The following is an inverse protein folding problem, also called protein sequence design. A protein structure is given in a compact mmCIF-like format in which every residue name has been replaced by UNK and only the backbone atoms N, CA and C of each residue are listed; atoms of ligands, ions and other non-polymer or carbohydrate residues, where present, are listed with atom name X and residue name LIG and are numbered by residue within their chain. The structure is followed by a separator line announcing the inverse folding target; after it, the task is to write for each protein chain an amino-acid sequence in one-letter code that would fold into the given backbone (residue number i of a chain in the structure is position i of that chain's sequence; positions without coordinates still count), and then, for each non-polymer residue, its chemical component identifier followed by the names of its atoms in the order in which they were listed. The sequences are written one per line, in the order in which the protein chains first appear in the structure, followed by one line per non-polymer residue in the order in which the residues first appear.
data_IF_331407307083
#
_entry.id   IF_331407307083
#
_cell.length_a   1.000
_cell.length_b   1.000
_cell.length_c   1.000
_cell.angle_alpha   90.00
_cell.angle_beta   90.00
_cell.angle_gamma   90.00
#
_symmetry.space_group_name_H-M   'P 1'
#
loop_
_entity.id
_entity.type
_entity.pdbx_description
1 polymer ?
#
# COMPACT_ATOMS: atom_id res chain seq x y z
N UNK A 1 18.73 34.68 -23.53
CA UNK A 1 18.85 34.89 -22.02
C UNK A 1 18.23 34.11 -21.62
N UNK A 2 17.04 33.65 -21.86
CA UNK A 2 15.52 32.85 -20.88
C UNK A 2 16.04 31.66 -20.75
N UNK A 3 17.15 30.79 -21.39
CA UNK A 3 17.73 29.33 -21.33
C UNK A 3 18.34 29.14 -19.54
N UNK A 4 18.70 30.28 -19.19
CA UNK A 4 19.63 30.74 -17.90
C UNK A 4 18.76 30.41 -16.52
N UNK A 5 17.31 30.38 -16.85
CA UNK A 5 16.23 30.74 -15.75
C UNK A 5 16.00 29.30 -15.30
N UNK A 6 15.39 28.46 -16.42
CA UNK A 6 14.79 27.41 -16.16
C UNK A 6 16.13 26.37 -15.46
N UNK A 7 16.85 26.67 -15.99
CA UNK A 7 18.30 25.38 -15.28
C UNK A 7 18.74 25.88 -13.74
N UNK A 8 18.51 27.59 -13.70
CA UNK A 8 18.46 27.62 -12.06
C UNK A 8 17.29 27.27 -11.20
N UNK A 9 16.08 26.90 -11.74
CA UNK A 9 14.73 26.48 -11.23
C UNK A 9 14.90 24.90 -11.36
N UNK A 10 15.38 24.42 -11.75
CA UNK A 10 15.48 22.92 -11.73
C UNK A 10 16.98 22.63 -10.80
N UNK A 11 17.69 23.15 -10.57
CA UNK A 11 18.70 22.70 -9.52
C UNK A 11 18.12 23.11 -8.41
N UNK A 12 17.88 24.18 -8.02
CA UNK A 12 16.90 24.06 -6.79
C UNK A 12 15.64 23.33 -6.66
N UNK A 13 14.87 22.48 -7.45
CA UNK A 13 14.19 21.25 -7.24
C UNK A 13 14.93 20.17 -6.67
N UNK A 14 15.84 20.07 -7.48
CA UNK A 14 16.73 18.66 -6.82
C UNK A 14 17.64 19.17 -6.03
N UNK A 15 17.97 19.86 -5.14
CA UNK A 15 18.80 20.33 -3.45
C UNK A 15 17.36 20.15 -2.58
N UNK A 16 16.51 20.49 -3.41
CA UNK A 16 15.36 20.60 -2.43
C UNK A 16 14.56 19.10 -2.18
N UNK A 17 14.49 18.47 -3.42
CA UNK A 17 14.30 17.12 -3.47
C UNK A 17 15.52 16.10 -2.46
N UNK A 18 16.21 16.03 -2.91
CA UNK A 18 17.77 15.87 -2.39
C UNK A 18 17.28 15.75 -0.44
N UNK A 19 17.15 16.99 -0.07
CA UNK A 19 17.11 17.44 1.12
C UNK A 19 16.18 16.72 1.89
N UNK A 20 14.62 16.79 1.09
CA UNK A 20 13.47 16.27 1.98
C UNK A 20 13.34 15.07 1.78
N UNK A 21 14.46 14.29 0.78
CA UNK A 21 14.39 12.46 0.40
C UNK A 21 15.95 11.80 1.17
N UNK A 22 16.21 12.52 1.91
CA UNK A 22 17.27 11.97 2.53
C UNK A 22 17.33 10.72 3.84
N UNK A 23 16.17 11.23 4.41
CA UNK A 23 15.28 9.75 5.32
C UNK A 23 14.99 8.66 4.24
N UNK A 24 14.92 8.32 2.81
CA UNK A 24 14.49 7.17 2.39
C UNK A 24 15.20 6.09 2.44
N UNK A 25 17.06 6.55 2.08
CA UNK A 25 18.07 5.60 2.52
C UNK A 25 18.47 5.20 3.51
N UNK A 26 17.71 6.03 4.91
CA UNK A 26 17.90 5.17 6.12
C UNK A 26 16.21 4.42 6.23
N UNK A 27 15.36 4.68 5.70
CA UNK A 27 14.33 3.79 5.86
C UNK A 27 14.25 2.08 4.84
N UNK A 28 15.00 1.85 3.83
CA UNK A 28 15.63 1.00 3.34
C UNK A 28 16.77 0.12 3.56
N UNK A 29 17.33 1.22 4.31
CA UNK A 29 18.59 0.32 5.32
C UNK A 29 17.72 -0.01 6.63
N UNK A 30 17.04 0.57 7.42
CA UNK A 30 15.92 0.13 8.38
C UNK A 30 15.30 -1.39 7.86
N UNK A 31 14.38 -1.04 6.82
CA UNK A 31 13.72 -2.46 5.92
C UNK A 31 14.80 -3.49 5.73
N UNK A 32 16.00 -3.56 5.14
CA UNK A 32 16.37 -4.60 4.65
C UNK A 32 17.28 -5.46 6.21
N UNK A 33 17.18 -4.83 7.44
CA UNK A 33 17.69 -5.46 8.49
C UNK A 33 16.95 -6.89 8.76
N UNK A 34 15.43 -6.78 8.11
CA UNK A 34 14.34 -7.33 8.73
C UNK A 34 13.75 -8.42 7.63
N UNK A 35 14.52 -7.45 6.43
CA UNK A 35 13.70 -8.22 5.12
C UNK A 35 14.52 -8.27 3.95
N UNK A 36 14.60 -9.70 3.74
CA UNK A 36 16.33 -10.29 3.08
C UNK A 36 15.23 -10.81 2.03
N UNK A 37 16.20 -10.21 0.67
CA UNK A 37 16.11 -10.99 -0.72
C UNK A 37 15.24 -9.99 -1.80
N UNK A 38 13.84 -10.04 -0.75
CA UNK A 38 12.94 -8.53 -1.44
C UNK A 38 13.06 -7.40 -1.40
N UNK A 39 14.02 -7.04 -2.00
CA UNK A 39 14.54 -5.85 -2.29
C UNK A 39 13.45 -4.85 -3.67
N UNK A 40 12.83 -5.57 -4.35
CA UNK A 40 11.56 -5.06 -5.05
C UNK A 40 10.57 -5.03 -4.04
N UNK A 41 9.99 -5.78 -3.60
CA UNK A 41 9.11 -5.16 -2.62
C UNK A 41 9.20 -4.26 -2.12
N UNK A 42 10.13 -3.78 -1.06
CA UNK A 42 10.97 -2.79 -0.18
C UNK A 42 10.46 -1.15 -1.47
N UNK A 43 10.59 -1.60 -2.97
CA UNK A 43 11.17 -0.22 -3.66
C UNK A 43 9.95 -0.21 -4.41
N UNK A 44 8.97 -1.02 -4.44
CA UNK A 44 7.65 -0.48 -4.86
C UNK A 44 6.86 -0.07 -3.45
N UNK A 45 7.15 -0.99 -2.33
CA UNK A 45 6.65 -0.11 -0.84
C UNK A 45 6.86 1.67 -1.27
N UNK A 46 7.96 1.45 -1.30
CA UNK A 46 8.34 3.55 -1.40
C UNK A 46 7.79 4.06 -2.28
N UNK A 47 7.79 3.19 -3.28
CA UNK A 47 6.88 4.35 -4.83
C UNK A 47 5.57 4.49 -4.10
N UNK A 48 4.58 3.42 -3.79
CA UNK A 48 3.34 3.56 -3.52
C UNK A 48 3.01 4.59 -2.31
N UNK A 49 4.07 4.66 -0.71
CA UNK A 49 3.97 5.66 -0.14
C UNK A 49 4.56 6.67 -0.46
N UNK A 50 5.52 6.95 -1.52
CA UNK A 50 5.85 8.83 -2.33
C UNK A 50 4.98 9.38 -3.22
N UNK A 51 4.18 8.54 -4.58
CA UNK A 51 3.35 8.57 -4.83
C UNK A 51 2.28 8.40 -4.93
N UNK A 52 1.85 8.28 -3.34
CA UNK A 52 0.27 8.22 -2.85
C UNK A 52 -0.63 7.26 -3.32
N UNK A 53 0.06 6.04 -4.06
CA UNK A 53 -0.41 4.72 -4.67
C UNK A 53 -0.60 3.93 -3.65
N UNK A 54 -1.85 3.07 -4.23
CA UNK A 54 -1.33 1.47 -3.13
C UNK A 54 -1.16 0.72 -4.21
N UNK A 55 -0.67 -0.92 -3.49
CA UNK A 55 0.25 -1.65 -4.07
C UNK A 55 -0.67 -2.74 -3.80
N UNK A 56 -0.67 -3.48 -5.17
CA UNK A 56 -1.33 -5.13 -4.85
C UNK A 56 -0.28 -6.08 -5.46
N UNK A 57 0.23 -6.72 -4.48
CA UNK A 57 1.06 -8.22 -3.92
C UNK A 57 0.27 -9.40 -4.67
N UNK A 58 0.79 -10.14 -5.57
CA UNK A 58 0.25 -11.03 -5.92
C UNK A 58 1.73 -12.16 -5.55
N UNK A 59 1.41 -13.43 -5.06
CA UNK A 59 2.35 -14.29 -4.69
C UNK A 59 2.10 -15.02 -3.38
N UNK A 60 2.67 -16.19 -3.07
CA UNK A 60 2.38 -17.50 -2.18
C UNK A 60 2.80 -16.83 -0.86
N UNK A 61 2.04 -17.80 -0.05
CA UNK A 61 2.44 -17.45 1.44
C UNK A 61 3.84 -17.58 1.78
N UNK A 62 3.80 -16.65 3.07
CA UNK A 62 5.48 -16.69 3.86
C UNK A 62 6.11 -15.52 3.16
N UNK A 63 6.38 -15.24 2.03
CA UNK A 63 7.44 -14.25 1.06
C UNK A 63 7.56 -12.99 1.76
N UNK A 64 7.37 -12.96 3.44
CA UNK A 64 7.25 -11.67 4.13
C UNK A 64 6.66 -10.45 3.96
N UNK A 65 5.58 -10.47 3.02
CA UNK A 65 5.04 -9.62 2.75
C UNK A 65 3.78 -8.71 4.18
N UNK A 66 3.57 -9.30 5.01
CA UNK A 66 3.05 -9.05 6.07
C UNK A 66 3.71 -8.26 7.20
N UNK A 67 5.15 -8.53 6.82
CA UNK A 67 6.62 -8.46 7.67
C UNK A 67 7.14 -6.67 6.69
N UNK A 68 6.80 -6.83 5.91
CA UNK A 68 7.25 -5.38 5.01
C UNK A 68 6.84 -4.32 4.97
N UNK A 69 5.37 -4.41 5.39
CA UNK A 69 4.74 -3.46 5.73
C UNK A 69 4.53 -2.91 7.18
N UNK A 70 4.83 -4.47 8.26
CA UNK A 70 4.75 -3.54 9.22
C UNK A 70 6.33 -2.84 9.61
N UNK A 71 7.20 -3.79 8.92
CA UNK A 71 8.33 -2.98 9.10
C UNK A 71 8.94 -1.68 8.60
N UNK A 72 7.77 -1.38 7.57
CA UNK A 72 7.60 0.23 7.14
C UNK A 72 7.08 1.18 8.41
N UNK A 73 6.34 0.52 8.63
CA UNK A 73 5.05 1.00 9.79
C UNK A 73 6.16 1.69 10.77
N UNK A 74 6.58 0.96 11.38
CA UNK A 74 7.81 1.11 12.74
C UNK A 74 8.83 1.39 12.38
N UNK A 75 9.43 1.73 10.97
CA UNK A 75 10.40 2.71 10.18
C UNK A 75 9.54 4.27 10.51
N UNK A 76 8.63 4.24 10.19
CA UNK A 76 7.63 5.54 10.18
C UNK A 76 7.19 6.00 11.77
N UNK A 77 7.23 6.85 12.48
CA UNK A 77 6.99 7.44 13.50
C UNK A 77 5.79 8.16 13.02
N UNK A 78 4.10 7.78 13.77
CA UNK A 78 2.88 8.34 13.26
C UNK A 78 2.39 8.96 14.49
N UNK A 79 1.78 9.93 13.91
CA UNK A 79 0.69 10.54 15.30
C UNK A 79 -0.05 9.52 16.07
N UNK A 80 0.08 9.28 17.23
CA UNK A 80 -1.02 7.92 17.83
C UNK A 80 -2.47 9.46 17.65
N UNK A 81 -3.81 8.01 17.43
CA UNK A 81 -4.83 8.11 18.36
C UNK A 81 -5.15 6.68 18.87
N UNK A 82 -5.10 6.53 19.96
CA UNK A 82 -5.74 5.91 20.77
C UNK A 82 -6.76 5.46 20.26
N UNK A 83 -7.49 4.74 19.34
CA UNK A 83 -8.42 3.88 19.01
C UNK A 83 -8.63 2.95 19.66
N UNK A 84 -9.70 2.76 20.99
CA UNK A 84 -9.88 1.74 21.66
C UNK A 84 -10.82 0.64 21.24
N UNK A 85 -10.16 -0.34 20.73
CA UNK A 85 -10.49 -1.79 20.53
C UNK A 85 -11.22 -2.22 21.99
N UNK A 86 -12.10 -2.64 21.63
CA UNK A 86 -13.31 -3.17 22.82
C UNK A 86 -13.00 -4.49 22.39
N UNK A 87 -12.77 -5.76 22.88
CA UNK A 87 -12.42 -7.25 22.59
C UNK A 87 -13.36 -7.66 22.55
N UNK A 88 -14.40 -7.67 21.56
CA UNK A 88 -15.54 -8.76 20.94
C UNK A 88 -15.35 -9.65 19.89
N UNK A 89 -14.41 -10.14 20.31
CA UNK A 89 -13.95 -11.68 19.88
C UNK A 89 -14.03 -12.74 20.12
N UNK A 90 -14.97 -13.95 18.89
CA UNK A 90 -15.63 -14.96 20.12
C UNK A 90 -14.39 -16.28 19.91
N UNK A 91 -14.58 -16.99 20.97
CA UNK A 91 -13.95 -17.83 21.69
C UNK A 91 -13.44 -18.86 20.07
N UNK A 92 -13.84 -18.61 19.11
CA UNK A 92 -13.55 -19.45 17.82
C UNK A 92 -12.85 -19.31 17.12
N UNK A 93 -11.87 -17.32 17.37
CA UNK A 93 -10.64 -17.21 16.84
C UNK A 93 -9.81 -17.25 17.49
N UNK A 94 -9.56 -17.90 18.41
CA UNK A 94 -8.51 -17.90 19.44
C UNK A 94 -7.29 -19.18 19.22
N UNK A 95 -7.17 -19.54 18.08
CA UNK A 95 -6.34 -20.63 18.09
C UNK A 95 -5.00 -20.57 17.35
N UNK A 96 -5.04 -19.52 16.50
CA UNK A 96 -3.75 -18.69 16.00
C UNK A 96 -3.21 -17.14 16.26
N UNK A 97 -4.40 -16.73 17.01
CA UNK A 97 -3.89 -15.09 17.66
C UNK A 97 -3.45 -14.28 18.65
N UNK A 98 -2.74 -15.25 19.76
CA UNK A 98 -2.55 -14.97 20.64
C UNK A 98 -0.98 -14.30 20.50
N UNK A 99 0.11 -14.76 19.11
CA UNK A 99 1.31 -13.87 19.34
C UNK A 99 1.30 -12.42 18.25
N UNK A 100 0.08 -12.59 18.12
CA UNK A 100 -0.34 -11.64 16.42
C UNK A 100 -1.00 -10.91 17.11
N UNK A 101 -1.71 -10.81 18.26
CA UNK A 101 -2.57 -9.80 18.93
C UNK A 101 -1.86 -8.69 19.48
N UNK A 102 -0.63 -9.41 20.35
CA UNK A 102 0.13 -8.48 20.75
C UNK A 102 1.17 -7.80 20.12
N UNK A 103 1.47 -8.08 19.24
CA UNK A 103 2.41 -6.95 18.33
C UNK A 103 1.17 -6.08 17.51
N UNK A 104 0.18 -6.16 16.83
CA UNK A 104 -1.03 -5.27 16.71
C UNK A 104 -1.50 -4.39 17.51
N UNK A 105 -1.32 -4.66 19.04
CA UNK A 105 -1.95 -4.01 20.27
C UNK A 105 -0.38 -2.90 20.53
N UNK A 106 0.66 -3.16 19.99
CA UNK A 106 2.16 -2.42 20.28
C UNK A 106 1.85 -1.13 19.48
N UNK A 107 0.95 -1.28 18.17
CA UNK A 107 1.93 -0.27 17.35
C UNK A 107 0.18 0.33 16.99
N UNK A 108 -0.58 0.97 18.00
CA UNK A 108 -1.46 1.41 18.30
C UNK A 108 -1.47 2.94 17.68
N UNK A 109 -1.89 3.61 15.93
CA UNK A 109 -2.18 4.09 15.51
C UNK A 109 -1.93 4.55 14.06
N UNK A 110 -0.37 3.69 13.59
CA UNK A 110 -0.48 3.68 12.14
C UNK A 110 -0.25 2.40 11.50
N UNK A 111 -0.36 1.46 12.18
CA UNK A 111 -0.70 0.36 11.36
C UNK A 111 -2.01 -0.50 11.51
N UNK A 112 -2.63 -1.43 10.33
CA UNK A 112 -3.54 -2.00 10.35
C UNK A 112 -3.92 -3.26 9.78
N UNK A 113 -4.64 -4.13 10.18
CA UNK A 113 -4.71 -5.45 8.88
C UNK A 113 -6.01 -5.79 8.79
N UNK A 114 -6.29 -6.25 7.79
CA UNK A 114 -7.42 -6.78 7.44
C UNK A 114 -7.35 -7.95 6.97
N UNK A 115 -8.00 -9.02 7.74
CA UNK A 115 -7.57 -10.33 6.91
C UNK A 115 -9.17 -10.36 6.04
N UNK A 116 -8.92 -10.43 4.79
CA UNK A 116 -10.11 -10.71 4.21
C UNK A 116 -10.77 -12.44 3.73
N UNK A 117 -12.19 -12.58 4.46
CA UNK A 117 -12.57 -13.73 4.45
C UNK A 117 -14.33 -13.68 4.35
N UNK A 118 -14.74 -14.67 4.06
CA UNK A 118 -15.92 -14.70 3.20
C UNK A 118 -17.16 -14.49 3.88
N UNK A 119 -16.80 -14.09 4.88
CA UNK A 119 -18.00 -13.99 5.52
C UNK A 119 -18.00 -12.19 6.15
N UNK A 120 -16.60 -11.72 5.92
CA UNK A 120 -16.49 -10.07 6.28
C UNK A 120 -17.32 -9.08 5.67
N UNK A 121 -17.76 -8.23 6.65
CA UNK A 121 -18.68 -7.51 5.89
C UNK A 121 -17.98 -6.11 5.97
N UNK A 122 -18.67 -5.28 4.78
CA UNK A 122 -18.55 -3.82 4.56
C UNK A 122 -17.92 -3.04 6.22
N UNK A 123 -18.86 -3.15 6.61
CA UNK A 123 -18.71 -2.14 7.99
C UNK A 123 -17.85 -2.55 9.17
N UNK A 124 -17.06 -3.87 9.13
CA UNK A 124 -16.33 -4.35 9.33
C UNK A 124 -14.73 -4.02 8.89
N UNK A 125 -14.27 -3.33 7.75
CA UNK A 125 -13.49 -2.70 7.19
C UNK A 125 -13.36 -1.28 7.61
N UNK A 126 -14.63 -0.47 7.08
CA UNK A 126 -15.13 0.99 7.28
C UNK A 126 -15.12 1.44 8.53
N UNK A 127 -16.09 0.38 9.28
CA UNK A 127 -16.60 0.99 10.92
C UNK A 127 -18.18 1.31 10.48
N UNK A 128 -18.48 0.82 11.88
CA UNK A 128 -19.89 1.39 11.73
C UNK A 128 -20.54 1.77 13.40
N UNK A 129 -21.95 2.34 13.52
CA UNK A 129 -22.44 2.67 14.32
C UNK A 129 -22.80 2.02 15.54
N UNK A 130 -22.24 1.72 16.11
CA UNK A 130 -22.84 1.04 17.66
C UNK A 130 -23.82 1.62 18.59
N UNK A 131 -24.72 0.69 18.87
CA UNK A 131 -25.84 1.60 20.16
C UNK A 131 -25.09 1.19 21.60
N UNK A 132 -24.37 2.23 22.14
CA UNK A 132 -24.40 2.23 23.50
C UNK A 132 -25.29 2.12 24.63
N UNK A 133 -25.87 0.98 24.90
CA UNK A 133 -26.79 0.49 25.66
C UNK A 133 -26.67 1.56 26.91
N UNK A 134 -25.54 1.97 27.93
CA UNK A 134 -25.32 2.70 28.76
C UNK A 134 -25.69 3.78 28.78
N UNK A 135 -25.06 4.74 27.55
CA UNK A 135 -25.86 5.91 27.17
C UNK A 135 -26.32 6.27 26.37
N UNK A 136 -27.36 5.25 25.94
CA UNK A 136 -28.86 5.22 25.23
C UNK A 136 -28.72 5.77 24.21
N UNK A 137 -27.71 5.99 23.46
CA UNK A 137 -26.76 6.69 22.78
C UNK A 137 -25.91 5.84 21.11
N UNK A 138 -26.26 6.27 20.25
CA UNK A 138 -25.45 5.75 19.16
C UNK A 138 -24.32 6.42 18.76
N UNK A 139 -23.14 5.64 18.73
CA UNK A 139 -21.65 5.96 18.81
C UNK A 139 -21.33 5.61 17.76
N UNK A 140 -19.89 6.43 17.09
CA UNK A 140 -19.53 5.80 15.68
C UNK A 140 -18.19 4.48 16.33
N UNK A 141 -18.27 3.25 15.88
CA UNK A 141 -17.17 2.59 15.85
C UNK A 141 -15.96 2.60 14.86
N UNK A 142 -14.95 3.33 14.25
CA UNK A 142 -13.91 3.40 13.35
C UNK A 142 -13.55 2.52 12.66
N UNK A 143 -13.53 2.04 11.28
CA UNK A 143 -12.86 0.69 11.03
C UNK A 143 -11.15 0.44 11.33
N UNK A 144 -11.20 -0.96 10.61
CA UNK A 144 -9.56 -0.97 10.81
C UNK A 144 -8.65 -0.04 9.52
N UNK A 145 -9.54 0.50 8.75
CA UNK A 145 -8.81 1.07 7.58
C UNK A 145 -8.39 2.77 7.59
N UNK A 146 -8.75 3.19 9.23
CA UNK A 146 -8.21 4.08 9.84
C UNK A 146 -6.85 4.36 10.68
N UNK A 147 -6.15 4.34 9.88
CA UNK A 147 -4.66 3.40 9.84
C UNK A 147 -3.85 4.56 8.77
N UNK A 148 -2.38 4.95 9.05
CA UNK A 148 -1.57 5.30 7.96
C UNK A 148 -1.38 4.18 6.79
N UNK A 149 -1.31 2.74 7.39
CA UNK A 149 -0.39 2.05 6.68
C UNK A 149 -1.40 0.57 7.10
N UNK A 150 -2.20 0.36 5.74
CA UNK A 150 -3.47 -1.27 5.86
C UNK A 150 -2.71 -2.19 4.93
N UNK A 151 -2.56 -3.05 5.95
CA UNK A 151 -2.37 -4.46 5.23
C UNK A 151 -3.88 -4.71 4.70
N UNK A 152 -4.35 -5.16 3.55
CA UNK A 152 -5.11 -6.09 3.31
C UNK A 152 -4.92 -7.03 2.83
N UNK A 153 -4.91 -8.51 3.51
CA UNK A 153 -4.52 -9.43 3.59
C UNK A 153 -5.43 -10.31 2.70
N UNK A 154 -5.39 -11.27 1.43
CA UNK A 154 -5.76 -12.10 0.68
C UNK A 154 -7.08 -11.54 0.57
N UNK A 155 -7.53 -10.26 -0.62
CA UNK A 155 -8.68 -9.56 -0.68
C UNK A 155 -9.67 -9.90 -1.63
N UNK A 156 -8.77 -11.05 -2.05
CA UNK A 156 -9.55 -11.94 -3.32
C UNK A 156 -10.51 -12.74 -2.19
N UNK A 157 -10.48 -12.91 -1.11
CA UNK A 157 -11.35 -14.34 -0.37
C UNK A 157 -12.58 -13.54 0.47
N UNK A 158 -12.74 -12.28 -0.35
CA UNK A 158 -14.25 -11.41 0.46
C UNK A 158 -14.87 -10.87 -0.47
N UNK A 159 -16.20 -11.17 -0.33
CA UNK A 159 -17.22 -10.77 -1.68
C UNK A 159 -16.55 -9.23 -1.73
N UNK A 160 -17.65 -9.26 -2.93
CA UNK A 160 -17.19 -7.65 -4.05
C UNK A 160 -17.52 -6.76 -3.16
N UNK A 161 -18.55 -6.55 -2.53
CA UNK A 161 -19.14 -5.58 -1.80
C UNK A 161 -18.02 -5.41 -0.42
N UNK A 162 -17.52 -6.29 0.14
CA UNK A 162 -16.47 -5.77 1.09
C UNK A 162 -15.00 -5.28 0.30
N UNK A 163 -14.40 -5.94 -1.16
CA UNK A 163 -13.36 -5.50 -1.84
C UNK A 163 -13.97 -4.01 -2.14
N UNK A 164 -15.09 -3.38 -2.58
CA UNK A 164 -15.37 -2.00 -2.87
C UNK A 164 -15.40 -1.00 -1.82
N UNK A 165 -15.87 -1.80 -0.66
CA UNK A 165 -15.88 -0.81 0.22
C UNK A 165 -14.38 -0.06 0.78
N UNK A 166 -13.12 -1.22 0.45
CA UNK A 166 -11.80 -0.68 0.81
C UNK A 166 -11.27 0.42 -0.09
N UNK A 167 -11.86 -0.19 -1.51
CA UNK A 167 -11.48 0.56 -3.09
C UNK A 167 -11.64 1.66 -3.22
N UNK A 168 -13.50 2.23 -2.72
CA UNK A 168 -13.77 3.29 -2.62
C UNK A 168 -12.90 4.27 -1.60
N UNK A 169 -12.54 3.67 -0.24
CA UNK A 169 -12.12 4.28 0.62
C UNK A 169 -10.55 4.92 0.08
N UNK A 170 -9.87 3.81 -0.71
CA UNK A 170 -8.70 4.08 -1.43
C UNK A 170 -8.43 5.52 -2.03
N UNK A 171 -9.70 5.32 -2.94
CA UNK A 171 -9.72 6.42 -4.51
C UNK A 171 -10.45 7.76 -3.33
N UNK A 172 -11.70 7.70 -2.59
CA UNK A 172 -12.25 9.19 -2.07
C UNK A 172 -11.26 9.21 -0.74
N UNK A 173 -10.60 8.69 -0.05
CA UNK A 173 -10.11 8.82 0.82
C UNK A 173 -10.50 9.48 2.33
N UNK A 174 -11.67 9.27 2.04
CA UNK A 174 -12.76 9.64 3.10
C UNK A 174 -13.51 8.17 3.20
N UNK A 175 -14.56 8.22 4.27
CA UNK A 175 -15.33 7.24 4.27
C UNK A 175 -16.89 8.14 5.26
N UNK A 176 -18.04 7.49 4.51
CA UNK A 176 -19.01 8.05 5.50
C UNK A 176 -19.18 6.53 6.26
N UNK A 177 -19.81 6.81 7.60
CA UNK A 177 -20.60 6.35 8.76
C UNK A 177 -21.45 6.58 8.94
N UNK A 178 -22.67 6.20 8.86
CA UNK A 178 -24.32 6.60 9.37
C UNK A 178 -24.15 8.27 8.30
N UNK A 179 -24.51 9.05 8.73
CA UNK A 179 -24.53 10.68 8.42
C UNK A 179 -23.29 11.15 8.10
N UNK A 180 -22.01 10.61 9.11
CA UNK A 180 -20.98 11.61 9.37
C UNK A 180 -19.75 10.65 8.42
N UNK A 181 -18.96 12.12 7.13
CA UNK A 181 -17.89 11.64 6.68
C UNK A 181 -16.60 12.00 7.36
N UNK A 182 -15.33 10.82 7.34
CA UNK A 182 -14.36 11.02 8.29
C UNK A 182 -13.22 10.73 7.03
N UNK A 183 -12.38 11.67 6.84
CA UNK A 183 -11.19 11.63 6.40
C UNK A 183 -10.36 10.49 6.77
N UNK A 184 -9.32 10.09 6.17
CA UNK A 184 -8.67 9.11 6.42
C UNK A 184 -7.62 9.32 6.83
N UNK A 185 -6.54 9.50 7.53
CA UNK A 185 -5.35 9.92 8.02
C UNK A 185 -4.17 9.51 6.96
N UNK A 186 -3.76 10.64 7.07
CA UNK A 186 -2.22 10.86 5.77
C UNK A 186 -1.09 10.99 6.64
N UNK A 187 -0.04 9.84 5.77
CA UNK A 187 -0.04 9.48 5.00
C UNK A 187 -1.12 8.01 4.67
N UNK A 188 -1.75 7.60 3.64
CA UNK A 188 -2.53 6.60 3.84
C UNK A 188 -2.43 6.05 2.55
N UNK A 189 -1.82 4.26 2.84
CA UNK A 189 -0.94 3.53 2.15
C UNK A 189 -1.75 2.02 2.34
N UNK A 190 -2.54 1.39 1.40
CA UNK A 190 -2.97 0.02 1.37
C UNK A 190 -2.06 -0.61 0.96
N UNK A 191 -1.74 -1.94 1.22
CA UNK A 191 -0.53 -2.89 0.32
C UNK A 191 -1.84 -4.27 0.89
N UNK A 192 -2.38 -4.65 -0.51
CA UNK A 192 -3.33 -5.60 -0.57
C UNK A 192 -2.53 -6.58 -1.07
N UNK A 193 -2.89 -8.27 -0.64
CA UNK A 193 -2.15 -9.58 -0.99
C UNK A 193 -3.50 -10.14 -1.65
N UNK A 194 -2.98 -10.87 -2.70
CA UNK A 194 -3.70 -11.99 -3.37
C UNK A 194 -2.90 -13.31 -3.65
N UNK A 195 -3.19 -14.09 -3.05
CA UNK A 195 -2.66 -15.78 -3.02
C UNK A 195 -2.94 -15.96 -5.28
N UNK A 196 -2.14 -16.55 -5.46
CA UNK A 196 -2.74 -16.97 -6.94
C UNK A 196 -3.37 -18.46 -7.43
N UNK A 197 -2.85 -18.98 -6.42
CA UNK A 197 -3.23 -20.42 -6.51
C UNK A 197 -4.21 -21.02 -5.88
N UNK A 198 -4.76 -20.18 -4.62
CA UNK A 198 -5.89 -20.59 -4.21
C UNK A 198 -7.34 -20.61 -5.08
N UNK A 199 -7.94 -21.38 -5.30
CA UNK A 199 -9.17 -21.18 -6.68
C UNK A 199 -10.54 -21.15 -5.75
N UNK A 200 -10.33 -22.08 -4.78
CA UNK A 200 -11.64 -22.27 -3.63
C UNK A 200 -11.74 -21.48 -2.89
N UNK A 201 -13.32 -20.57 -3.12
CA UNK A 201 -13.94 -19.69 -2.26
C UNK A 201 -13.02 -18.27 -2.60
N UNK A 202 -12.34 -17.82 -3.81
CA UNK A 202 -11.84 -16.38 -4.09
C UNK A 202 -13.15 -16.03 -5.49
N UNK A 203 -12.90 -14.77 -5.05
CA UNK A 203 -13.54 -13.64 -6.10
C UNK A 203 -12.72 -12.79 -6.54
N UNK A 204 -12.04 -13.05 -7.70
CA UNK A 204 -11.11 -12.32 -8.35
C UNK A 204 -11.33 -10.70 -8.55
N UNK A 205 -10.40 -10.04 -8.47
CA UNK A 205 -10.85 -8.64 -8.36
C UNK A 205 -10.72 -8.41 -9.99
N UNK A 206 -12.29 -7.80 -10.38
CA UNK A 206 -12.58 -7.12 -11.81
C UNK A 206 -11.35 -6.25 -12.12
N UNK A 207 -10.63 -6.17 -13.40
CA UNK A 207 -9.77 -5.53 -14.20
C UNK A 207 -10.17 -4.14 -13.94
N UNK A 208 -11.53 -3.19 -13.56
CA UNK A 208 -11.50 -2.00 -13.40
C UNK A 208 -11.72 -1.66 -11.81
N UNK A 209 -11.58 -2.99 -10.98
CA UNK A 209 -10.69 -2.47 -9.56
C UNK A 209 -9.49 -2.62 -9.25
N UNK A 210 -8.72 -3.27 -9.95
CA UNK A 210 -7.32 -4.03 -10.19
C UNK A 210 -6.65 -2.06 -10.93
N UNK A 211 -7.19 -1.89 -11.59
CA UNK A 211 -7.24 -0.39 -11.42
C UNK A 211 -6.79 0.94 -10.98
N UNK A 212 -7.29 0.36 -9.53
CA UNK A 212 -7.04 1.74 -8.67
C UNK A 212 -6.01 1.34 -8.08
N UNK A 213 -5.40 0.16 -8.02
CA UNK A 213 -3.99 0.05 -7.51
C UNK A 213 -2.74 1.23 -8.62
N UNK A 214 -2.20 1.59 -7.83
CA UNK A 214 -0.89 2.45 -8.57
C UNK A 214 0.48 0.88 -9.32
N UNK A 215 0.13 0.07 -8.44
CA UNK A 215 1.56 -0.93 -9.17
C UNK A 215 0.99 -2.40 -8.48
N UNK A 216 1.03 -3.43 -9.38
CA UNK A 216 0.93 -4.70 -9.02
C UNK A 216 2.27 -5.24 -9.23
N UNK A 217 2.39 -5.83 -8.04
CA UNK A 217 3.72 -6.30 -7.99
C UNK A 217 3.76 -7.83 -7.90
N UNK A 218 4.07 -9.05 -8.60
CA UNK A 218 4.05 -10.20 -8.43
C UNK A 218 5.49 -10.78 -7.65
N UNK A 219 5.42 -11.46 -6.83
CA UNK A 219 5.90 -11.57 -5.94
C UNK A 219 6.79 -13.29 -6.14
N UNK A 220 7.85 -13.71 -6.29
CA UNK A 220 8.19 -15.06 -6.70
C UNK A 220 9.01 -15.52 -5.36
N UNK A 221 9.37 -16.96 -5.10
CA UNK A 221 10.68 -17.20 -3.97
C UNK A 221 11.94 -16.69 -3.71
N UNK A 222 11.98 -16.31 -2.61
CA UNK A 222 13.61 -15.82 -2.39
C UNK A 222 14.32 -16.64 -3.15
N UNK A 223 16.05 -16.50 -3.45
CA UNK A 223 17.01 -17.10 -4.32
C UNK A 223 17.70 -17.77 -3.17
N UNK A 224 18.12 -19.06 -3.57
CA UNK A 224 18.90 -20.02 -2.56
C UNK A 224 20.00 -19.04 -1.42
N UNK A 225 20.40 -17.85 -1.56
CA UNK A 225 21.15 -17.29 -0.91
C UNK A 225 20.36 -16.45 0.09
N UNK A 226 19.09 -15.75 -0.11
CA UNK A 226 18.52 -15.15 0.52
C UNK A 226 17.75 -16.10 1.43
N UNK A 227 17.47 -17.15 0.89
CA UNK A 227 16.90 -17.98 1.68
C UNK A 227 17.44 -18.90 3.05
N UNK A 228 18.69 -18.66 2.94
CA UNK A 228 19.52 -19.22 3.88
C UNK A 228 19.80 -18.36 4.67
N UNK A 229 19.34 -17.00 4.03
CA UNK A 229 19.79 -15.93 5.15
C UNK A 229 18.44 -15.13 6.13
N UNK A 230 17.44 -16.34 5.83
CA UNK A 230 15.73 -16.34 6.06
C UNK A 230 16.14 -17.10 7.18
N UNK A 231 16.16 -18.41 6.51
CA UNK A 231 16.57 -19.38 7.77
C UNK A 231 18.03 -19.26 9.06
N UNK A 232 18.89 -18.12 8.73
CA UNK A 232 19.66 -18.12 10.10
C UNK A 232 18.94 -17.06 10.81
N UNK A 233 18.19 -16.27 10.53
CA UNK A 233 17.54 -15.20 11.31
C UNK A 233 16.60 -15.60 12.31
N UNK A 234 15.80 -16.52 11.49
CA UNK A 234 14.54 -17.28 12.23
C UNK A 234 15.26 -17.80 13.37
N UNK A 235 16.18 -18.78 12.83
CA UNK A 235 17.37 -19.33 13.87
C UNK A 235 17.69 -18.66 14.84
N UNK A 236 18.40 -17.70 14.59
CA UNK A 236 18.57 -16.87 15.90
C UNK A 236 17.74 -16.07 17.05
N UNK A 237 15.93 -16.54 16.67
CA UNK A 237 14.71 -16.44 17.45
C UNK A 237 14.89 -14.66 17.82
N UNK A 238 15.05 -13.90 17.08
CA UNK A 238 14.90 -12.35 16.89
C UNK A 238 15.32 -11.67 16.13
N UNK A 239 14.40 -10.93 15.43
CA UNK A 239 14.28 -9.96 14.07
C UNK A 239 15.50 -8.98 14.91
N UNK A 240 16.38 -7.67 14.11
CA UNK A 240 17.02 -7.09 14.50
C UNK A 240 15.90 -6.10 14.44
N UNK A 241 15.95 -4.44 15.75
CA UNK A 241 15.18 -3.67 16.62
C UNK A 241 15.15 -2.77 15.30
N UNK A 242 14.04 -2.82 14.84
CA UNK A 242 13.78 -1.70 13.66
C UNK A 242 13.62 0.05 14.18
N UNK A 243 14.65 0.99 13.78
CA UNK A 243 14.37 2.44 14.47
C UNK A 243 13.95 2.93 13.84
N UNK A 244 13.15 3.97 14.62
CA UNK A 244 11.81 4.89 13.88
C UNK A 244 12.87 6.07 13.12
N UNK A 245 13.46 6.15 11.87
CA UNK A 245 14.44 7.05 11.24
C UNK A 245 12.99 7.98 10.40
N UNK A 246 11.81 7.77 9.78
CA UNK A 246 11.39 9.00 9.24
C UNK A 246 10.29 9.21 9.94
N UNK A 247 9.49 10.54 9.97
CA UNK A 247 8.18 11.71 10.41
C UNK A 247 7.18 11.39 9.17
N UNK A 248 5.85 11.38 9.62
CA UNK A 248 4.49 11.29 8.86
C UNK A 248 5.07 12.76 8.05
N UNK A 249 5.41 13.81 8.80
CA UNK A 249 5.29 15.12 8.16
C UNK A 249 6.51 14.88 7.53
N UNK A 250 8.16 14.56 7.93
CA UNK A 250 8.87 14.12 6.43
C UNK A 250 8.35 13.74 5.32
N UNK A 251 7.44 12.53 5.34
CA UNK A 251 6.92 11.42 4.58
C UNK A 251 6.05 12.86 3.70
N UNK A 252 4.86 13.10 4.49
CA UNK A 252 4.07 14.10 3.46
C UNK A 252 4.66 15.31 2.57
N UNK A 253 5.87 15.76 3.63
CA UNK A 253 6.80 16.77 2.59
C UNK A 253 7.31 15.98 1.78
N UNK A 254 8.26 14.88 1.51
CA UNK A 254 8.95 14.27 0.24
C UNK A 254 7.27 13.81 -0.78
N UNK A 255 6.15 13.67 -0.34
CA UNK A 255 5.56 13.42 -1.08
C UNK A 255 4.84 14.63 -2.08
N UNK A 256 5.03 15.92 -1.75
CA UNK A 256 4.76 17.04 -2.03
C UNK A 256 5.97 17.16 -3.08
N UNK A 257 7.09 17.40 -2.65
CA UNK A 257 8.87 17.27 -3.40
C UNK A 257 8.80 16.47 -4.86
N UNK A 258 8.06 15.37 -4.67
CA UNK A 258 7.98 14.30 -5.46
C UNK A 258 6.83 14.95 -6.88
N UNK A 259 5.73 15.86 -6.29
CA UNK A 259 5.06 16.68 -7.62
C UNK A 259 5.64 17.54 -8.17
N UNK A 260 6.98 18.36 -7.42
CA UNK A 260 7.60 19.11 -7.95
C UNK A 260 8.27 18.94 -9.18
N UNK A 261 8.64 17.14 -8.99
CA UNK A 261 9.50 17.26 -9.82
C UNK A 261 9.81 17.34 -11.86
N UNK A 262 10.46 17.88 -12.18
CA UNK A 262 10.26 18.60 -13.66
C UNK A 262 10.50 17.09 -14.49
N UNK A 263 9.26 17.06 -15.00
CA UNK A 263 9.60 16.25 -16.32
C UNK A 263 9.64 16.61 -17.65
N UNK A 264 10.32 16.16 -18.35
CA UNK A 264 10.76 16.77 -19.37
C UNK A 264 9.83 16.08 -20.68
N UNK A 265 9.19 16.96 -21.72
CA UNK A 265 8.41 16.45 -22.89
C UNK A 265 8.79 15.30 -23.39
N UNK A 266 9.70 14.88 -23.35
CA UNK A 266 10.45 13.54 -23.89
C UNK A 266 9.79 12.72 -23.31
N UNK A 267 10.37 12.77 -22.09
CA UNK A 267 9.43 11.44 -21.06
C UNK A 267 7.98 11.48 -21.09
N UNK A 268 7.36 12.19 -20.99
CA UNK A 268 6.07 12.78 -21.38
C UNK A 268 5.28 12.18 -22.40
N UNK A 269 5.55 12.45 -23.70
CA UNK A 269 5.71 11.82 -24.77
C UNK A 269 5.76 9.78 -24.76
N UNK A 270 6.97 9.26 -24.57
CA UNK A 270 6.96 8.18 -23.92
C UNK A 270 6.63 7.69 -23.60
N UNK A 271 6.19 8.38 -22.34
CA UNK A 271 5.10 7.49 -21.24
C UNK A 271 3.37 7.46 -22.07
N UNK A 272 3.11 8.56 -22.80
CA UNK A 272 1.98 8.58 -23.65
C UNK A 272 2.35 7.46 -24.86
N UNK A 273 3.14 7.32 -25.43
CA UNK A 273 4.05 6.13 -26.54
C UNK A 273 3.61 5.00 -25.85
N UNK A 274 3.71 4.37 -24.80
CA UNK A 274 4.23 3.21 -24.10
C UNK A 274 2.20 2.77 -24.00
N UNK A 275 1.46 3.85 -23.23
CA UNK A 275 0.57 3.74 -22.87
C UNK A 275 -0.46 3.79 -24.06
N UNK A 276 -0.68 4.40 -25.27
CA UNK A 276 -1.14 4.72 -26.12
C UNK A 276 -0.72 3.14 -27.28
N UNK A 277 0.29 2.04 -27.15
CA UNK A 277 0.84 1.14 -27.79
C UNK A 277 -0.46 0.21 -27.41
N UNK A 278 -0.61 -0.05 -25.94
CA UNK A 278 -1.41 -1.04 -25.40
C UNK A 278 -3.03 -1.00 -25.64
N UNK A 279 -3.20 0.02 -26.09
CA UNK A 279 -4.42 0.20 -26.82
C UNK A 279 -4.76 0.75 -28.42
N UNK A 280 -3.45 0.67 -28.97
CA UNK A 280 -3.67 1.24 -30.70
C UNK A 280 -2.15 -0.06 -30.98
N UNK A 281 -2.31 -1.21 -31.14
CA UNK A 281 -0.65 -1.68 -30.83
C UNK A 281 -0.34 -1.53 -32.87
N UNK A 282 -1.44 -1.45 -33.27
CA UNK A 282 -1.23 -1.13 -34.40
C UNK A 282 -0.38 0.03 -34.90
N UNK A 283 -0.93 0.60 -34.64
CA UNK A 283 -0.35 2.21 -34.75
C UNK A 283 1.57 1.79 -34.27
N UNK A 284 1.85 0.95 -33.92
CA UNK A 284 3.34 0.89 -33.43
C UNK A 284 4.00 0.17 -33.82
N UNK A 285 3.48 -0.67 -34.81
CA UNK A 285 4.02 -1.78 -35.56
C UNK A 285 4.33 -3.06 -35.23
N UNK A 286 3.38 -3.20 -34.17
CA UNK A 286 2.89 -4.23 -33.15
C UNK A 286 1.20 -5.21 -33.42
N UNK A 287 0.78 -4.88 -34.84
CA UNK A 287 -0.10 -5.31 -34.75
C UNK A 287 -0.52 -7.13 -34.44
N UNK A 288 0.27 -7.80 -34.45
CA UNK A 288 0.23 -9.08 -34.00
C UNK A 288 -0.03 -9.55 -32.72
N UNK A 289 0.06 -8.35 -31.29
CA UNK A 289 -0.55 -8.03 -30.49
C UNK A 289 -2.41 -8.09 -30.26
N UNK A 290 -3.24 -6.84 -30.89
CA UNK A 290 -4.05 -6.90 -31.42
C UNK A 290 -5.05 -8.05 -30.81
N UNK A 291 -4.98 -9.00 -31.28
CA UNK A 291 -6.26 -10.07 -30.58
C UNK A 291 -5.36 -10.48 -29.30
N UNK A 292 -4.50 -9.88 -29.18
CA UNK A 292 -3.94 -10.67 -27.53
C UNK A 292 -4.77 -9.75 -26.08
N UNK A 293 -5.01 -8.26 -26.91
CA UNK A 293 -5.10 -7.35 -25.80
C UNK A 293 -7.09 -6.91 -26.31
N UNK A 294 -7.80 -7.65 -25.12
CA UNK A 294 -8.80 -7.04 -24.77
C UNK A 294 -9.36 -4.88 -25.07
N UNK A 295 -8.37 -4.74 -24.11
CA UNK A 295 -8.32 -3.51 -23.81
C UNK A 295 -7.06 -3.09 -23.47
N UNK A 296 -6.67 -1.64 -23.61
CA UNK A 296 -5.08 -1.16 -23.19
C UNK A 296 -5.32 -0.63 -21.31
N UNK A 297 -4.05 -0.23 -21.30
CA UNK A 297 -3.92 1.32 -20.17
C UNK A 297 -4.79 2.15 -19.75
N UNK A 298 -5.53 2.03 -18.96
CA UNK A 298 -6.63 3.44 -18.65
C UNK A 298 -4.87 4.56 -18.51
N UNK A 299 -6.12 5.80 -18.42
CA UNK A 299 -5.32 7.17 -18.07
C UNK A 299 -4.55 7.06 -16.55
N UNK A 300 -5.45 6.15 -15.53
CA UNK A 300 -4.79 6.25 -14.16
C UNK A 300 -2.72 5.65 -14.54
N UNK A 301 -2.82 4.44 -15.71
CA UNK A 301 -1.70 4.12 -16.13
C UNK A 301 -0.67 5.45 -16.48
N UNK A 302 -1.10 6.21 -17.24
CA UNK A 302 -0.02 7.48 -17.55
C UNK A 302 0.23 8.24 -16.31
N UNK A 303 -0.64 8.39 -15.26
CA UNK A 303 -0.85 9.07 -14.22
C UNK A 303 0.18 8.51 -13.28
N UNK A 304 0.04 7.28 -13.06
CA UNK A 304 0.96 6.70 -12.26
C UNK A 304 2.32 6.38 -12.74
N UNK A 305 2.42 6.22 -14.35
CA UNK A 305 3.86 5.97 -14.83
C UNK A 305 4.60 7.40 -14.23
N UNK A 306 3.96 8.55 -15.06
CA UNK A 306 4.40 9.82 -14.94
C UNK A 306 4.87 9.85 -13.04
N UNK A 307 4.15 9.71 -12.37
CA UNK A 307 4.44 9.55 -10.93
C UNK A 307 5.55 8.81 -10.39
N UNK A 308 5.62 7.82 -10.55
CA UNK A 308 7.15 6.71 -10.67
C UNK A 308 7.82 7.15 -11.27
N UNK A 309 8.15 7.92 -12.01
CA UNK A 309 9.22 8.03 -13.47
C UNK A 309 10.09 9.06 -12.85
#
# INVERSE_FOLDING_TARGET
MEENSGALDIRAINEKIERESAFIDLLVMEMNKVIVGQRHMIERLLIGLLGQGHILLEGVPGLAKTLAINTLSQAVHGSFSRIQFTPDLLPADVVKTLAINTLSQAVHGSFSRIQFTPDLLPADVVGTMIYNIKQNEFSIKKGPIFANFVLADEINRAPAKVQSALLEAMQEKQVTIGETTFKLDKPFLVMATQNPVEQEGTYPLPEAQVDRFMLKTVIDYPKMEDERMVIRQNLKGSYETVNQVASVEQILRAQQAVREVYMDEKIEKYILDLVFATRYPENYKLANLKPLISFGASPRGSINLAMAA
#
